data_IF_639304288355
#
_entry.id   IF_639304288355
#
_cell.length_a   1.000
_cell.length_b   1.000
_cell.length_c   1.000
_cell.angle_alpha   90.00
_cell.angle_beta   90.00
_cell.angle_gamma   90.00
#
_symmetry.space_group_name_H-M   'P 1'
#
loop_
_entity.id
_entity.type
_entity.pdbx_description
1 polymer ?
#
# COMPACT_ATOMS: atom_id res chain seq x y z
N UNK A 1 -12.11 -12.03 -11.09
CA UNK A 1 -13.50 -11.36 -11.15
C UNK A 1 -13.10 -11.42 -9.75
N UNK A 2 -13.70 -10.14 -9.78
CA UNK A 2 -14.44 -9.72 -7.88
C UNK A 2 -15.94 -10.08 -8.20
N UNK A 3 -16.63 -10.75 -6.92
CA UNK A 3 -18.02 -11.00 -7.41
C UNK A 3 -18.89 -9.83 -6.27
N UNK A 4 -18.09 -9.44 -4.77
CA UNK A 4 -18.61 -8.54 -3.86
C UNK A 4 -17.31 -7.90 -3.54
N UNK A 5 -17.91 -6.71 -3.40
CA UNK A 5 -16.62 -5.49 -2.16
C UNK A 5 -17.24 -4.92 -1.47
N UNK A 6 -17.42 -5.06 -0.59
CA UNK A 6 -17.69 -4.17 0.82
C UNK A 6 -16.78 -3.24 1.60
N UNK A 7 -17.55 -2.22 1.45
CA UNK A 7 -16.57 -0.56 2.30
C UNK A 7 -17.51 -0.71 3.83
N UNK A 8 -16.25 -0.72 4.58
CA UNK A 8 -16.71 -0.51 5.92
C UNK A 8 -16.48 0.87 6.46
N UNK A 9 -16.85 1.53 6.75
CA UNK A 9 -16.99 2.73 7.23
C UNK A 9 -15.94 2.42 8.59
N UNK A 10 -14.97 3.59 9.20
CA UNK A 10 -13.90 2.85 10.04
C UNK A 10 -14.83 3.68 11.30
N UNK A 11 -15.64 4.77 11.08
CA UNK A 11 -16.32 5.03 12.22
C UNK A 11 -17.73 5.09 12.94
N UNK A 12 -17.97 3.25 12.20
CA UNK A 12 -19.31 2.83 12.41
C UNK A 12 -20.28 3.07 11.31
N UNK A 13 -21.25 2.14 11.10
CA UNK A 13 -22.05 2.28 9.86
C UNK A 13 -22.56 1.38 8.95
N UNK A 14 -23.83 1.92 7.75
CA UNK A 14 -24.05 0.79 7.35
C UNK A 14 -22.82 0.27 6.40
N UNK A 15 -22.71 -1.08 6.14
CA UNK A 15 -21.02 -1.14 4.93
C UNK A 15 -22.60 -0.46 3.65
N UNK A 16 -21.20 -0.38 2.70
CA UNK A 16 -21.58 0.55 1.47
C UNK A 16 -21.07 -0.88 0.27
N UNK A 17 -21.73 -1.10 -0.57
CA UNK A 17 -21.54 -1.94 -1.68
C UNK A 17 -21.58 -1.28 -2.98
N UNK A 18 -20.00 -0.75 -3.28
CA UNK A 18 -20.67 0.07 -4.54
C UNK A 18 -20.74 -0.73 -5.86
N UNK A 19 -20.70 -0.16 -7.04
CA UNK A 19 -20.82 -1.20 -8.48
C UNK A 19 -19.70 -1.15 -8.74
N UNK A 20 -19.67 -2.42 -8.94
CA UNK A 20 -18.22 -3.51 -9.70
C UNK A 20 -18.63 -2.78 -11.42
N UNK A 21 -17.22 -2.58 -12.17
CA UNK A 21 -17.29 -2.36 -13.67
C UNK A 21 -17.34 -3.57 -13.89
N UNK A 22 -17.26 -3.84 -14.99
CA UNK A 22 -17.07 -4.40 -15.79
C UNK A 22 -17.66 -5.97 -16.09
N UNK A 23 -18.57 -6.22 -15.12
CA UNK A 23 -18.89 -7.39 -14.25
C UNK A 23 -17.96 -8.04 -13.43
N UNK A 24 -17.57 -7.05 -12.82
CA UNK A 24 -16.14 -7.64 -11.45
C UNK A 24 -14.70 -8.23 -12.02
N UNK A 25 -14.67 -7.83 -13.47
CA UNK A 25 -13.17 -7.42 -14.15
C UNK A 25 -12.28 -6.36 -13.71
N UNK A 26 -10.82 -6.61 -13.20
CA UNK A 26 -10.19 -5.71 -12.97
C UNK A 26 -9.23 -5.56 -14.51
N UNK A 27 -9.21 -4.36 -15.18
CA UNK A 27 -8.23 -4.28 -16.16
C UNK A 27 -7.08 -4.34 -15.51
N UNK A 28 -5.78 -4.69 -15.84
CA UNK A 28 -4.23 -4.54 -15.16
C UNK A 28 -3.66 -3.53 -16.40
N UNK A 29 -3.11 -2.28 -15.77
CA UNK A 29 -2.75 -1.61 -16.56
C UNK A 29 -1.43 -1.46 -16.31
N UNK A 30 -1.16 -2.00 -18.05
CA UNK A 30 0.15 -2.19 -18.38
C UNK A 30 0.43 -1.22 -19.78
N UNK A 31 1.45 -1.06 -20.53
CA UNK A 31 1.32 -0.08 -21.62
C UNK A 31 1.55 -1.12 -22.77
N UNK A 32 3.06 -2.46 -22.25
CA UNK A 32 3.40 -3.00 -23.39
C UNK A 32 2.75 -4.18 -23.34
N UNK A 33 1.94 -5.03 -22.74
CA UNK A 33 1.55 -6.31 -21.89
C UNK A 33 2.88 -7.12 -21.63
N UNK A 34 2.81 -8.48 -21.45
CA UNK A 34 3.54 -9.68 -21.26
C UNK A 34 3.92 -10.81 -21.64
N UNK A 35 4.94 -11.27 -21.60
CA UNK A 35 5.18 -12.31 -22.41
C UNK A 35 5.59 -13.91 -21.66
N UNK A 36 4.86 -14.42 -21.56
CA UNK A 36 5.04 -15.94 -20.30
C UNK A 36 6.01 -17.02 -21.32
N UNK A 37 7.57 -16.85 -20.87
CA UNK A 37 8.17 -17.32 -21.69
C UNK A 37 8.54 -18.68 -21.20
N UNK A 38 8.74 -20.15 -21.81
CA UNK A 38 8.76 -21.11 -21.31
C UNK A 38 10.18 -21.55 -20.32
N UNK A 39 9.90 -22.23 -19.42
CA UNK A 39 11.31 -22.03 -18.58
C UNK A 39 11.61 -20.77 -17.55
N UNK A 40 10.87 -19.75 -17.69
CA UNK A 40 11.10 -18.30 -16.74
C UNK A 40 10.01 -18.48 -16.08
N UNK A 41 10.95 -17.79 -14.84
CA UNK A 41 9.62 -17.36 -13.85
C UNK A 41 9.00 -16.26 -14.14
N UNK A 42 7.88 -15.46 -14.60
CA UNK A 42 7.16 -14.40 -14.53
C UNK A 42 6.38 -14.21 -13.37
N UNK A 43 7.00 -12.90 -12.59
CA UNK A 43 6.54 -12.39 -11.28
C UNK A 43 5.40 -11.09 -11.76
N UNK A 44 4.41 -11.10 -11.45
CA UNK A 44 3.71 -10.26 -11.52
C UNK A 44 3.18 -9.52 -10.41
N UNK A 45 3.95 -8.20 -10.08
CA UNK A 45 3.49 -7.29 -8.60
C UNK A 45 1.93 -6.87 -9.11
N UNK A 46 0.86 -6.92 -8.38
CA UNK A 46 -0.25 -5.94 -8.20
C UNK A 46 -0.27 -5.30 -7.08
N UNK A 47 -0.92 -3.80 -7.51
CA UNK A 47 -0.74 -2.34 -6.71
C UNK A 47 -2.13 -1.92 -7.11
N UNK A 48 -2.97 -2.49 -5.80
CA UNK A 48 -4.32 -1.42 -5.88
C UNK A 48 -3.94 -0.46 -5.43
N UNK A 49 -4.10 1.00 -5.16
CA UNK A 49 -4.52 2.18 -4.65
C UNK A 49 -6.24 2.32 -4.63
N UNK A 50 -6.25 1.99 -2.94
CA UNK A 50 -7.69 2.47 -2.41
C UNK A 50 -8.22 3.39 -2.58
N UNK A 51 -7.68 4.38 -1.94
CA UNK A 51 -7.52 6.02 -2.85
C UNK A 51 -8.22 6.89 -3.87
N UNK A 52 -7.25 5.60 -4.77
CA UNK A 52 -7.54 6.48 -6.43
C UNK A 52 -8.81 5.24 -7.08
N UNK A 53 -8.93 4.08 -6.73
CA UNK A 53 -9.89 3.05 -6.97
C UNK A 53 -11.35 3.29 -6.25
N UNK A 54 -11.29 4.17 -5.18
CA UNK A 54 -12.92 4.61 -4.54
C UNK A 54 -13.19 6.07 -5.04
N UNK A 55 -14.36 6.22 -5.65
CA UNK A 55 -14.78 7.47 -6.09
C UNK A 55 -16.29 7.77 -5.19
N UNK A 56 -16.08 8.63 -4.52
CA UNK A 56 -16.95 9.09 -3.39
C UNK A 56 -17.86 10.43 -4.71
N UNK A 57 -19.03 10.39 -4.95
CA UNK A 57 -19.97 10.99 -5.75
C UNK A 57 -20.71 11.77 -4.99
N UNK A 58 -20.54 13.26 -4.55
CA UNK A 58 -22.16 13.40 -4.14
C UNK A 58 -23.18 14.25 -4.25
N UNK A 59 -23.91 13.32 -4.63
CA UNK A 59 -25.57 13.76 -5.32
C UNK A 59 -26.40 14.23 -4.51
N UNK A 60 -26.34 14.84 -3.41
CA UNK A 60 -27.24 15.64 -2.59
C UNK A 60 -27.15 14.35 -1.40
N UNK A 61 -28.36 13.90 -1.42
CA UNK A 61 -28.97 12.90 -0.13
C UNK A 61 -28.67 11.32 -0.11
N UNK A 62 -27.90 11.14 -1.32
CA UNK A 62 -27.38 10.01 -1.82
C UNK A 62 -26.19 9.77 -2.38
N UNK A 63 -25.04 10.03 -1.36
CA UNK A 63 -23.67 9.90 -2.15
C UNK A 63 -23.48 8.50 -2.89
N UNK A 64 -23.35 8.79 -4.37
CA UNK A 64 -22.93 7.50 -4.83
C UNK A 64 -21.75 7.06 -5.06
N UNK A 65 -20.90 5.56 -4.30
CA UNK A 65 -19.45 5.00 -4.71
C UNK A 65 -19.31 4.37 -5.67
N UNK A 66 -18.59 5.10 -5.81
CA UNK A 66 -17.73 4.18 -7.44
C UNK A 66 -16.83 2.99 -7.15
N UNK A 67 -16.35 2.21 -7.55
CA UNK A 67 -15.53 1.74 -7.58
C UNK A 67 -14.75 1.01 -8.48
N UNK A 68 -13.83 2.06 -9.06
CA UNK A 68 -12.90 2.01 -10.41
C UNK A 68 -11.56 1.76 -10.31
N UNK A 69 -11.73 0.57 -10.31
CA UNK A 69 -9.78 -0.03 -9.38
C UNK A 69 -8.57 0.64 -10.20
N UNK A 70 -7.61 1.08 -10.21
CA UNK A 70 -6.65 1.49 -10.52
C UNK A 70 -5.61 0.52 -10.09
N UNK A 71 -5.14 -0.24 -10.87
CA UNK A 71 -4.00 -1.66 -10.34
C UNK A 71 -3.50 -1.18 -11.08
N UNK A 72 -2.00 -1.06 -11.14
CA UNK A 72 -0.59 -0.83 -11.31
C UNK A 72 0.28 -2.10 -11.37
N UNK A 73 0.16 -2.95 -12.59
CA UNK A 73 1.18 -3.95 -12.28
C UNK A 73 2.40 -3.74 -12.82
N UNK A 74 3.29 -4.20 -12.09
CA UNK A 74 5.17 -4.14 -12.36
C UNK A 74 5.09 -5.77 -12.93
N UNK A 75 5.84 -5.63 -13.98
CA UNK A 75 6.55 -7.30 -14.34
C UNK A 75 8.24 -7.58 -14.33
N UNK A 76 8.39 -8.40 -13.42
CA UNK A 76 9.67 -8.50 -12.64
C UNK A 76 10.26 -8.81 -13.77
N UNK A 77 11.33 -9.94 -14.60
CA UNK A 77 11.26 -10.58 -16.07
C UNK A 77 12.71 -10.92 -14.95
N UNK A 78 12.61 -12.15 -14.56
CA UNK A 78 13.68 -12.53 -13.40
C UNK A 78 14.62 -12.18 -12.24
N UNK A 79 13.85 -11.38 -11.65
CA UNK A 79 14.41 -10.80 -10.34
C UNK A 79 13.84 -11.58 -9.56
N UNK A 80 14.01 -10.94 -8.02
CA UNK A 80 13.33 -11.50 -6.81
C UNK A 80 12.37 -10.33 -6.58
N UNK A 81 10.90 -10.93 -5.94
CA UNK A 81 10.16 -9.69 -5.59
C UNK A 81 11.10 -8.60 -4.65
N UNK A 82 10.60 -7.04 -5.31
CA UNK A 82 11.17 -6.26 -4.32
C UNK A 82 10.31 -5.88 -3.23
N UNK A 83 8.86 -6.38 -3.10
CA UNK A 83 7.80 -5.91 -2.49
C UNK A 83 7.96 -7.09 -0.89
N UNK A 84 7.60 -6.56 0.31
CA UNK A 84 7.48 -7.04 1.46
C UNK A 84 6.18 -8.62 1.20
N UNK A 85 6.17 -9.57 1.49
CA UNK A 85 5.05 -10.28 1.58
C UNK A 85 5.15 -10.54 3.22
N UNK A 86 4.14 -10.63 4.01
CA UNK A 86 3.31 -10.83 5.26
C UNK A 86 2.39 -11.95 4.90
N UNK A 87 2.43 -12.80 5.09
CA UNK A 87 1.91 -13.98 5.70
C UNK A 87 1.61 -14.56 7.49
N UNK A 88 0.91 -15.11 7.26
CA UNK A 88 0.24 -15.41 8.89
C UNK A 88 -0.62 -16.97 8.42
N UNK A 89 0.39 -17.77 9.16
CA UNK A 89 -0.35 -18.99 9.34
C UNK A 89 -0.12 -19.81 10.71
N UNK A 90 0.59 -21.15 10.52
CA UNK A 90 0.70 -22.13 11.70
C UNK A 90 1.89 -23.03 10.98
N UNK A 91 3.17 -22.61 11.76
CA UNK A 91 4.37 -23.57 11.70
C UNK A 91 3.95 -25.31 11.48
N UNK A 92 3.99 -26.09 10.39
CA UNK A 92 4.16 -27.16 10.22
C UNK A 92 4.97 -28.22 11.44
N UNK A 93 4.57 -29.34 11.28
CA UNK A 93 5.79 -30.07 11.87
C UNK A 93 7.27 -30.18 11.89
N UNK A 94 8.00 -30.68 12.65
CA UNK A 94 9.70 -30.30 12.30
C UNK A 94 9.93 -29.02 11.83
N UNK A 95 9.76 -28.02 12.48
CA UNK A 95 10.61 -26.85 11.77
C UNK A 95 12.06 -27.25 12.38
N UNK A 96 13.38 -26.41 11.57
CA UNK A 96 14.53 -26.64 11.55
C UNK A 96 15.19 -27.66 10.70
N UNK A 97 14.43 -28.34 9.74
CA UNK A 97 15.20 -29.38 8.75
C UNK A 97 14.33 -28.65 7.84
N UNK A 98 14.94 -28.63 6.66
CA UNK A 98 16.72 -28.25 6.84
C UNK A 98 17.07 -27.20 8.09
N UNK A 99 18.26 -27.06 8.52
CA UNK A 99 18.73 -25.97 9.89
C UNK A 99 18.24 -24.65 8.93
N UNK A 100 17.36 -23.35 10.16
CA UNK A 100 16.79 -22.67 9.91
C UNK A 100 15.55 -22.34 8.88
N UNK A 101 14.64 -23.23 8.77
CA UNK A 101 14.06 -23.78 7.68
C UNK A 101 12.75 -24.25 8.71
N UNK A 102 11.34 -23.27 8.20
CA UNK A 102 10.63 -24.39 8.92
C UNK A 102 9.17 -23.78 7.41
N UNK A 103 8.10 -24.86 7.69
CA UNK A 103 6.97 -24.51 6.74
C UNK A 103 5.93 -23.61 7.48
N UNK A 104 5.41 -22.84 6.69
CA UNK A 104 3.95 -22.03 7.10
C UNK A 104 2.77 -22.19 6.48
N UNK A 105 1.56 -22.78 7.02
CA UNK A 105 0.39 -23.08 6.31
C UNK A 105 -0.67 -22.20 6.39
N UNK A 106 -0.75 -21.66 5.38
CA UNK A 106 -2.44 -20.99 5.82
C UNK A 106 -3.43 -21.64 7.00
N UNK A 107 -4.24 -20.76 7.63
CA UNK A 107 -5.03 -21.30 8.84
C UNK A 107 -6.10 -21.69 7.76
N UNK A 108 -6.75 -20.96 6.59
CA UNK A 108 -8.04 -21.18 6.35
C UNK A 108 -8.31 -21.96 5.18
N UNK A 109 -6.82 -22.34 4.39
CA UNK A 109 -6.14 -23.26 3.30
C UNK A 109 -5.25 -23.81 3.53
N UNK A 110 -5.34 -25.41 4.35
CA UNK A 110 -3.98 -25.44 5.09
C UNK A 110 -2.86 -26.59 3.80
N UNK A 111 -3.81 -26.24 3.34
CA UNK A 111 -2.86 -26.87 1.94
C UNK A 111 -1.95 -25.86 1.06
N UNK A 112 -2.38 -24.64 1.17
CA UNK A 112 -1.35 -24.09 0.81
C UNK A 112 -0.18 -23.50 2.04
N UNK A 113 1.18 -23.97 1.95
CA UNK A 113 2.37 -23.96 2.63
C UNK A 113 3.08 -23.69 1.74
N UNK A 114 3.74 -22.35 2.53
CA UNK A 114 5.32 -22.12 1.88
C UNK A 114 6.52 -22.35 2.64
N UNK A 115 7.63 -22.55 2.31
CA UNK A 115 9.34 -23.05 3.46
C UNK A 115 9.38 -21.64 3.59
N UNK A 116 9.44 -21.41 5.02
CA UNK A 116 10.10 -19.77 5.40
C UNK A 116 11.77 -20.73 5.48
N UNK A 117 12.83 -19.28 4.86
CA UNK A 117 13.96 -19.37 5.05
C UNK A 117 14.50 -18.32 6.03
N UNK A 118 15.26 -18.53 7.15
CA UNK A 118 15.42 -17.51 8.21
C UNK A 118 16.92 -17.62 8.08
N UNK A 119 17.52 -16.71 8.39
CA UNK A 119 18.94 -16.37 8.76
C UNK A 119 19.75 -15.07 9.65
N UNK A 120 20.58 -14.59 9.73
CA UNK A 120 21.20 -13.90 11.07
C UNK A 120 20.97 -12.73 11.25
N UNK A 121 19.65 -12.37 9.82
CA UNK A 121 19.41 -11.21 9.98
C UNK A 121 17.97 -11.49 10.08
N UNK A 122 17.35 -11.80 10.00
CA UNK A 122 16.33 -12.47 10.71
C UNK A 122 15.99 -12.02 11.84
N UNK A 123 14.79 -11.12 12.42
CA UNK A 123 14.40 -10.82 13.54
C UNK A 123 13.36 -11.42 14.14
N UNK A 124 13.57 -12.05 14.76
CA UNK A 124 12.02 -13.07 15.76
C UNK A 124 11.51 -12.71 17.42
N UNK A 125 10.26 -12.28 17.19
CA UNK A 125 9.07 -11.57 18.20
C UNK A 125 8.55 -13.06 19.03
N UNK A 126 8.46 -12.61 20.26
CA UNK A 126 7.36 -13.97 20.88
C UNK A 126 5.81 -12.83 20.63
N UNK A 127 5.05 -13.80 21.06
CA UNK A 127 3.79 -13.83 21.44
C UNK A 127 3.41 -12.28 22.12
N UNK A 128 4.32 -11.91 22.92
CA UNK A 128 4.10 -10.38 23.54
C UNK A 128 5.02 -9.53 23.71
N UNK A 129 5.63 -9.66 21.97
CA UNK A 129 6.27 -9.17 20.77
C UNK A 129 7.45 -8.28 21.60
N UNK A 130 7.97 -9.37 22.27
CA UNK A 130 9.77 -9.40 22.95
C UNK A 130 10.26 -10.23 21.95
N UNK A 131 12.06 -9.86 21.64
CA UNK A 131 13.14 -10.54 20.88
C UNK A 131 13.09 -11.75 21.43
N UNK A 132 13.38 -12.40 20.56
CA UNK A 132 13.18 -13.80 20.69
C UNK A 132 14.62 -14.80 19.84
N UNK A 133 14.55 -16.24 19.45
CA UNK A 133 15.02 -16.84 18.30
C UNK A 133 14.57 -17.98 17.88
N UNK A 134 15.09 -18.36 16.91
CA UNK A 134 14.74 -19.65 15.92
C UNK A 134 14.24 -20.67 16.90
N UNK A 135 14.69 -20.81 18.17
CA UNK A 135 14.09 -21.92 19.00
C UNK A 135 12.96 -21.86 19.99
N UNK A 136 11.95 -20.45 19.77
CA UNK A 136 10.75 -20.05 19.65
C UNK A 136 9.79 -20.57 18.47
N UNK A 137 10.27 -20.97 17.44
CA UNK A 137 9.42 -21.55 16.87
C UNK A 137 9.45 -23.12 16.44
N UNK A 138 8.11 -23.31 16.72
CA UNK A 138 8.00 -24.88 17.61
C UNK A 138 6.58 -25.41 16.23
N UNK A 139 6.55 -26.65 15.94
CA UNK A 139 5.18 -27.19 15.86
C UNK A 139 4.18 -26.85 15.92
N UNK A 140 2.72 -26.30 15.31
CA UNK A 140 1.70 -25.88 15.71
C UNK A 140 1.70 -24.23 16.08
N UNK A 141 2.43 -23.97 16.44
CA UNK A 141 2.49 -22.42 16.92
C UNK A 141 2.25 -21.54 15.38
N UNK A 142 1.29 -20.37 15.85
CA UNK A 142 0.75 -19.50 14.69
C UNK A 142 1.90 -18.41 15.17
N UNK A 143 1.88 -17.69 13.27
CA UNK A 143 3.20 -17.05 13.29
C UNK A 143 3.32 -16.12 12.34
N UNK A 144 3.14 -15.14 12.14
CA UNK A 144 3.16 -14.00 11.10
C UNK A 144 4.85 -14.06 10.78
N UNK A 145 5.04 -13.79 9.29
CA UNK A 145 6.14 -13.50 8.46
C UNK A 145 6.09 -12.62 7.83
N UNK A 146 7.02 -11.86 7.96
CA UNK A 146 7.26 -10.92 6.81
C UNK A 146 8.51 -11.11 6.03
N UNK A 147 8.67 -11.31 4.79
CA UNK A 147 10.18 -11.48 4.07
C UNK A 147 9.82 -11.22 2.63
N UNK A 148 10.83 -11.48 1.61
CA UNK A 148 10.58 -11.37 0.45
C UNK A 148 10.90 -12.65 -0.07
N UNK A 149 9.46 -12.83 -1.06
CA UNK A 149 9.89 -14.42 -1.80
C UNK A 149 11.45 -14.64 -2.65
N UNK A 150 11.86 -15.62 -2.73
CA UNK A 150 12.66 -16.29 -3.68
C UNK A 150 11.67 -17.00 -4.33
N UNK A 151 12.55 -16.74 -6.07
CA UNK A 151 11.34 -18.26 -6.82
C UNK A 151 12.25 -18.93 -7.61
N UNK A 152 13.43 -18.72 -7.36
CA UNK A 152 14.80 -19.71 -7.93
C UNK A 152 15.80 -20.32 -6.95
N UNK A 153 15.82 -21.98 -6.85
CA UNK A 153 15.42 -22.89 -7.80
C UNK A 153 13.97 -23.18 -7.28
N UNK A 154 13.48 -22.95 -6.31
CA UNK A 154 11.42 -23.32 -5.77
C UNK A 154 11.68 -21.76 -4.88
N UNK A 155 10.18 -22.15 -4.89
CA UNK A 155 9.59 -20.64 -4.10
C UNK A 155 9.84 -21.06 -2.55
N UNK A 156 10.41 -19.92 -2.18
CA UNK A 156 10.75 -20.00 -0.45
C UNK A 156 10.47 -18.33 -0.02
N UNK A 157 9.93 -18.35 1.41
CA UNK A 157 10.11 -16.98 1.61
C UNK A 157 10.96 -16.84 2.71
N UNK A 158 12.29 -15.71 2.33
CA UNK A 158 13.10 -15.21 2.98
C UNK A 158 12.90 -14.18 3.73
N UNK A 159 12.60 -14.65 5.14
CA UNK A 159 11.70 -13.86 6.72
C UNK A 159 13.13 -12.83 7.16
N UNK A 160 12.45 -11.75 6.99
CA UNK A 160 13.25 -10.92 7.50
C UNK A 160 12.55 -10.50 8.99
N UNK A 161 10.98 -10.34 9.30
CA UNK A 161 10.74 -10.99 11.24
C UNK A 161 9.91 -11.93 11.08
N UNK A 162 9.98 -12.65 11.76
CA UNK A 162 8.96 -13.55 12.42
C UNK A 162 8.59 -13.06 13.43
N UNK A 163 7.16 -13.14 14.03
CA UNK A 163 6.41 -12.56 15.26
C UNK A 163 5.59 -14.37 15.28
N UNK A 164 5.98 -14.87 16.45
CA UNK A 164 5.35 -15.95 16.79
C UNK A 164 3.94 -15.66 17.94
N UNK A 165 3.19 -16.62 17.98
CA UNK A 165 1.85 -16.41 18.87
C UNK A 165 0.83 -16.06 18.02
N UNK A 166 0.35 -15.15 16.97
CA UNK A 166 -0.52 -15.36 16.29
C UNK A 166 -1.45 -13.80 17.04
N UNK A 167 -0.77 -13.22 17.57
CA UNK A 167 -1.08 -12.09 18.11
C UNK A 167 -0.56 -10.70 17.60
N UNK A 168 0.14 -10.62 16.36
CA UNK A 168 0.50 -9.42 15.46
C UNK A 168 -0.80 -8.82 14.62
N UNK A 169 -0.64 -7.62 15.11
CA UNK A 169 -1.15 -6.34 14.22
C UNK A 169 -1.00 -5.50 13.38
N UNK A 170 -1.66 -4.83 12.46
CA UNK A 170 -0.92 -3.71 11.93
C UNK A 170 -2.15 -2.97 11.97
N UNK A 171 -1.12 -1.77 12.71
CA UNK A 171 -1.63 0.02 12.70
C UNK A 171 -1.09 0.79 11.72
N UNK A 172 -1.61 1.29 11.11
CA UNK A 172 -1.45 2.25 10.42
C UNK A 172 -1.76 4.20 10.52
N UNK A 173 -1.33 5.51 10.98
CA UNK A 173 -1.03 6.10 11.04
C UNK A 173 0.00 7.32 10.92
N UNK A 174 -0.42 8.36 11.58
CA UNK A 174 0.79 9.60 11.46
C UNK A 174 1.25 9.96 12.97
N UNK A 175 2.78 9.84 12.83
CA UNK A 175 4.33 9.79 14.00
C UNK A 175 3.92 11.51 14.53
N UNK A 176 3.39 11.64 15.76
CA UNK A 176 2.96 12.89 16.48
C UNK A 176 4.15 13.36 17.38
N UNK A 177 5.02 12.05 17.63
CA UNK A 177 6.19 12.70 18.32
C UNK A 177 7.32 11.96 18.20
N UNK A 178 8.37 12.69 17.88
CA UNK A 178 9.96 12.34 17.83
C UNK A 178 10.24 11.26 18.39
N UNK A 179 10.81 10.16 18.01
CA UNK A 179 11.32 8.97 18.85
C UNK A 179 12.60 9.34 20.07
N UNK A 180 11.84 8.96 21.40
CA UNK A 180 12.79 9.15 22.46
C UNK A 180 12.67 8.15 23.46
N UNK A 181 13.68 7.89 23.70
CA UNK A 181 14.17 6.86 24.08
C UNK A 181 13.64 5.34 23.97
N UNK A 182 13.31 4.97 22.94
CA UNK A 182 13.15 3.88 22.04
C UNK A 182 11.60 3.82 21.98
N UNK A 183 10.78 5.07 21.84
CA UNK A 183 9.39 5.06 22.00
C UNK A 183 9.06 6.35 20.96
N UNK A 184 8.20 6.45 20.46
CA UNK A 184 7.01 7.30 20.14
C UNK A 184 5.33 7.22 20.27
N UNK A 185 4.92 8.43 19.86
CA UNK A 185 3.32 8.69 19.63
C UNK A 185 3.07 8.55 18.37
N UNK A 186 2.14 7.23 17.99
CA UNK A 186 0.79 7.20 16.92
C UNK A 186 0.03 7.76 16.94
N UNK A 187 -0.43 8.48 16.42
CA UNK A 187 -2.17 8.75 16.05
C UNK A 187 -2.56 7.62 15.05
N UNK A 188 -3.36 6.65 15.36
CA UNK A 188 -3.68 5.94 14.29
C UNK A 188 -4.82 6.46 13.42
N UNK A 189 -5.12 5.93 12.40
CA UNK A 189 -6.23 6.34 11.26
C UNK A 189 -7.53 6.46 12.24
N UNK A 190 -7.50 4.95 12.90
CA UNK A 190 -9.11 5.59 13.82
C UNK A 190 -9.08 6.48 14.73
N UNK A 191 -8.30 8.12 15.02
CA UNK A 191 -8.13 8.48 16.01
C UNK A 191 -7.76 8.11 17.31
N UNK A 192 -7.12 6.94 17.34
CA UNK A 192 -6.72 6.32 18.78
C UNK A 192 -4.65 6.70 18.83
N UNK A 193 -4.68 7.38 20.05
CA UNK A 193 -3.41 7.25 20.18
C UNK A 193 -2.32 5.94 21.13
N UNK A 194 -2.02 5.74 20.49
CA UNK A 194 -1.08 4.53 20.53
C UNK A 194 0.66 4.96 20.85
N UNK A 195 1.43 4.49 22.13
CA UNK A 195 2.66 4.10 22.05
C UNK A 195 3.29 3.39 21.30
N UNK A 196 4.48 3.40 20.94
CA UNK A 196 5.19 2.60 19.61
C UNK A 196 6.29 2.46 20.84
N UNK A 197 6.61 0.67 21.48
CA UNK A 197 7.31 1.10 22.10
C UNK A 197 8.53 -0.25 20.90
N UNK A 198 9.95 0.69 19.85
CA UNK A 198 11.24 -0.19 19.36
C UNK A 198 11.42 -1.04 20.09
N UNK A 199 11.67 -2.38 19.68
CA UNK A 199 12.41 -3.60 20.36
C UNK A 199 13.80 -3.54 19.51
N UNK A 200 14.48 -3.91 20.07
CA UNK A 200 15.84 -4.74 19.09
C UNK A 200 15.77 -5.88 18.40
N UNK A 201 15.85 -5.40 16.96
CA UNK A 201 15.60 -6.14 16.03
C UNK A 201 14.57 -5.84 15.28
N UNK A 202 13.69 -4.81 15.51
CA UNK A 202 12.70 -3.51 14.73
C UNK A 202 13.00 -3.22 13.50
N UNK A 203 12.72 -3.61 12.22
CA UNK A 203 13.22 -3.61 11.07
C UNK A 203 12.43 -2.10 10.38
N UNK A 204 12.61 -1.35 9.16
CA UNK A 204 12.55 -0.55 8.81
C UNK A 204 12.62 -0.21 7.60
N UNK A 205 11.40 0.10 6.96
CA UNK A 205 11.35 0.15 5.48
C UNK A 205 10.44 1.01 4.88
N UNK A 206 10.63 1.34 3.70
CA UNK A 206 9.96 2.49 2.96
C UNK A 206 10.09 1.60 1.05
N UNK A 207 9.53 2.36 0.32
CA UNK A 207 8.96 1.28 -1.03
C UNK A 207 10.31 1.25 -1.77
N UNK A 208 11.64 1.68 -1.37
CA UNK A 208 12.75 1.46 -1.76
C UNK A 208 13.72 0.78 -1.56
N UNK A 209 13.41 0.29 -0.13
CA UNK A 209 14.07 -0.84 0.80
C UNK A 209 13.98 -0.90 2.07
N UNK A 210 15.20 -1.38 2.65
CA UNK A 210 15.43 -1.23 3.99
C UNK A 210 16.16 0.01 4.19
N UNK A 211 15.46 1.27 5.27
CA UNK A 211 15.89 2.13 5.90
C UNK A 211 16.74 2.12 7.37
N UNK A 212 16.95 3.23 7.61
CA UNK A 212 17.69 3.53 9.40
C UNK A 212 16.18 3.84 10.15
N UNK A 213 16.53 3.72 11.66
CA UNK A 213 15.80 4.17 12.62
C UNK A 213 15.46 5.60 12.48
N UNK A 214 16.09 6.61 12.11
CA UNK A 214 16.41 7.79 12.05
C UNK A 214 15.40 8.18 10.73
N UNK A 215 15.07 7.48 9.93
CA UNK A 215 13.75 8.13 8.89
C UNK A 215 12.51 8.50 9.58
N UNK A 216 12.08 7.45 11.10
CA UNK A 216 10.87 7.73 11.44
C UNK A 216 11.12 8.98 12.69
N UNK A 217 10.34 9.96 11.80
CA UNK A 217 10.52 11.59 12.63
C UNK A 217 8.72 11.95 12.33
N UNK A 218 8.75 12.92 13.38
CA UNK A 218 7.59 14.15 13.53
C UNK A 218 6.96 14.15 11.98
N UNK A 219 5.69 14.04 11.74
CA UNK A 219 4.78 14.55 10.44
C UNK A 219 4.75 12.67 9.43
N UNK A 220 5.70 12.02 10.06
CA UNK A 220 5.41 10.96 8.73
C UNK A 220 4.64 9.82 8.94
N UNK A 221 4.14 9.21 7.44
CA UNK A 221 3.13 7.96 7.90
C UNK A 221 3.37 7.01 8.06
N UNK A 222 2.97 6.11 9.06
CA UNK A 222 3.92 4.73 8.65
C UNK A 222 2.42 3.70 8.81
N UNK A 223 3.10 2.75 8.61
CA UNK A 223 2.24 0.91 9.10
C UNK A 223 3.13 1.00 10.01
N UNK A 224 3.21 -0.04 11.42
CA UNK A 224 3.54 -0.37 12.27
C UNK A 224 2.87 -1.70 12.82
N UNK A 225 3.82 -3.19 12.36
CA UNK A 225 3.73 -4.27 12.44
C UNK A 225 4.13 -4.82 13.45
N UNK A 226 3.18 -5.49 14.89
CA UNK A 226 3.44 -6.00 16.33
C UNK A 226 2.80 -6.18 16.86
N UNK A 227 3.46 -6.34 18.12
CA UNK A 227 2.20 -7.14 18.87
C UNK A 227 1.54 -5.60 20.17
N UNK A 228 0.10 -5.76 20.32
CA UNK A 228 0.04 -5.21 21.54
C UNK A 228 -0.57 -5.94 22.70
N UNK A 229 0.72 -5.58 24.13
CA UNK A 229 0.61 -6.54 24.90
C UNK A 229 -0.48 -6.03 25.55
N UNK A 230 -0.74 -7.23 26.57
CA UNK A 230 -1.97 -7.13 27.50
C UNK A 230 -2.00 -5.77 28.75
N UNK A 231 -2.44 -4.85 28.70
CA UNK A 231 -2.19 -4.22 29.84
C UNK A 231 -2.34 -4.74 31.39
N UNK A 232 -0.91 -4.13 32.11
CA UNK A 232 -1.15 -4.29 33.49
C UNK A 232 -1.78 -3.29 34.17
N UNK A 233 -2.36 -2.48 33.92
CA UNK A 233 -3.63 -1.15 34.59
C UNK A 233 -4.16 -0.73 33.28
N UNK A 234 -5.45 -1.04 33.35
CA UNK A 234 -6.77 -0.73 32.87
C UNK A 234 -6.16 1.33 32.01
N UNK A 235 -5.68 1.61 33.18
CA UNK A 235 -4.95 3.55 32.81
C UNK A 235 -4.09 3.36 32.18
N UNK A 236 -3.17 2.48 31.79
CA UNK A 236 -2.14 2.35 30.98
C UNK A 236 -2.50 3.00 29.89
N UNK A 237 -1.22 3.66 28.81
CA UNK A 237 -1.68 3.89 27.97
C UNK A 237 -1.59 2.67 26.93
N UNK A 238 -2.76 2.37 25.95
CA UNK A 238 -2.33 1.46 25.07
C UNK A 238 -0.77 1.48 23.91
N UNK A 239 -0.20 0.41 24.08
CA UNK A 239 0.93 0.39 23.75
C UNK A 239 1.05 -1.02 22.82
N UNK A 240 1.94 -0.27 21.25
CA UNK A 240 2.39 -1.65 20.63
C UNK A 240 4.10 -2.09 20.82
N UNK A 241 4.39 -3.06 20.93
CA UNK A 241 5.98 -3.41 20.24
C UNK A 241 6.23 -3.85 19.03
N UNK A 242 6.68 -2.82 18.52
CA UNK A 242 7.10 -2.79 17.14
C UNK A 242 8.12 -3.74 16.69
N UNK A 243 7.68 -4.40 15.55
CA UNK A 243 8.31 -5.97 14.88
C UNK A 243 9.16 -5.15 14.18
N UNK A 244 7.96 -4.61 12.61
CA UNK A 244 8.48 -3.90 11.49
C UNK A 244 7.79 -2.33 11.71
N UNK A 245 8.23 -1.63 11.33
CA UNK A 245 8.07 -0.22 11.05
C UNK A 245 8.27 -0.04 9.14
N UNK A 246 7.19 0.33 8.43
CA UNK A 246 7.11 0.41 7.01
C UNK A 246 6.77 2.47 6.97
N UNK A 247 7.30 2.94 6.65
CA UNK A 247 7.37 4.42 5.88
C UNK A 247 6.66 4.18 4.78
N UNK A 248 5.25 5.13 4.88
CA UNK A 248 4.22 5.37 3.65
C UNK A 248 4.90 6.21 2.91
N UNK A 249 4.91 6.30 1.88
CA UNK A 249 5.28 7.50 0.67
C UNK A 249 4.37 8.65 0.98
N UNK A 250 4.45 10.10 1.53
CA UNK A 250 3.39 11.27 1.96
C UNK A 250 2.29 10.65 0.79
N UNK A 251 1.02 10.52 1.32
CA UNK A 251 -0.38 10.47 0.77
C UNK A 251 -0.11 11.56 -0.48
N UNK A 252 0.02 10.84 -1.87
CA UNK A 252 -0.43 12.04 -2.82
C UNK A 252 -1.68 12.80 -2.72
N UNK A 253 -1.50 13.97 -2.04
CA UNK A 253 -3.14 14.96 -2.33
C UNK A 253 -3.73 14.76 -3.41
N UNK A 254 -5.13 14.94 -3.32
CA UNK A 254 -5.94 15.12 -4.32
C UNK A 254 -6.72 16.14 -4.50
N UNK A 255 -6.50 16.93 -5.42
CA UNK A 255 -7.33 17.80 -6.13
C UNK A 255 -8.30 17.68 -7.43
N UNK A 256 -9.14 17.78 -7.16
CA UNK A 256 -10.27 17.43 -8.66
C UNK A 256 -10.98 18.77 -9.03
N UNK A 257 -10.79 18.57 -10.68
CA UNK A 257 -11.22 20.24 -11.19
C UNK A 257 -11.97 20.02 -12.80
N UNK A 258 -11.64 20.86 -13.05
CA UNK A 258 -11.50 21.18 -14.73
C UNK A 258 -10.20 21.99 -15.11
N UNK A 259 -9.77 20.96 -15.96
CA UNK A 259 -9.12 21.39 -17.26
C UNK A 259 -9.34 22.79 -17.58
N UNK A 260 -8.17 24.44 -17.42
CA UNK A 260 -8.63 25.10 -18.06
C UNK A 260 -7.35 25.71 -18.95
N UNK A 261 -7.83 26.79 -20.13
CA UNK A 261 -6.03 27.13 -20.07
C UNK A 261 -5.38 28.00 -19.16
N UNK A 262 -3.81 27.91 -19.47
CA UNK A 262 -3.61 27.36 -20.49
C UNK A 262 -2.96 26.29 -20.32
N UNK A 263 -2.87 25.29 -21.62
CA UNK A 263 -1.83 24.15 -21.16
C UNK A 263 -0.38 24.43 -22.23
N UNK A 264 0.56 24.41 -21.35
CA UNK A 264 1.58 24.48 -21.73
C UNK A 264 2.61 23.14 -22.06
N UNK A 265 3.18 23.24 -23.32
CA UNK A 265 4.04 22.03 -23.84
C UNK A 265 5.04 21.67 -22.88
N UNK A 266 5.82 20.46 -23.06
CA UNK A 266 6.88 20.06 -22.13
C UNK A 266 8.07 20.25 -21.86
N UNK A 267 8.93 20.58 -20.78
CA UNK A 267 9.93 20.52 -20.76
C UNK A 267 10.89 19.74 -20.41
N UNK A 268 12.27 20.38 -20.18
CA UNK A 268 13.06 19.05 -19.81
C UNK A 268 12.76 19.00 -17.90
N UNK A 269 11.91 19.83 -17.68
CA UNK A 269 11.78 19.37 -15.99
C UNK A 269 10.53 19.11 -15.62
N UNK A 270 9.67 18.88 -16.81
CA UNK A 270 8.04 18.52 -16.33
C UNK A 270 7.69 18.07 -18.21
N UNK A 271 6.39 16.83 -17.98
CA UNK A 271 5.26 16.79 -18.90
C UNK A 271 4.68 18.14 -19.56
N UNK A 272 4.57 19.12 -18.85
CA UNK A 272 4.17 20.15 -19.14
C UNK A 272 3.25 21.19 -17.71
N UNK A 273 2.36 21.55 -18.10
CA UNK A 273 1.75 22.37 -16.82
C UNK A 273 0.06 23.09 -17.32
N UNK A 274 -0.82 22.87 -16.78
CA UNK A 274 -2.11 23.07 -17.11
C UNK A 274 -2.51 23.85 -15.76
N UNK A 275 -3.76 24.86 -16.34
CA UNK A 275 -4.77 25.87 -15.32
C UNK A 275 -5.58 24.46 -15.10
N UNK A 276 -5.96 24.48 -13.90
CA UNK A 276 -7.39 23.67 -13.03
C UNK A 276 -8.13 24.69 -12.30
N UNK A 277 -9.50 24.66 -12.83
CA UNK A 277 -10.50 25.01 -12.06
C UNK A 277 -11.34 24.01 -10.78
N UNK A 278 -10.96 24.19 -9.52
CA UNK A 278 -10.96 23.36 -8.64
C UNK A 278 -12.70 23.00 -8.42
N UNK A 279 -13.30 22.29 -8.02
CA UNK A 279 -14.70 21.47 -8.11
C UNK A 279 -14.92 22.38 -6.73
N UNK A 280 -14.07 22.48 -5.55
CA UNK A 280 -14.15 23.44 -4.27
C UNK A 280 -14.25 25.11 -4.37
N UNK A 281 -14.08 25.18 -5.68
CA UNK A 281 -14.20 27.12 -6.42
C UNK A 281 -12.57 27.17 -5.96
N UNK A 282 -12.47 28.15 -7.33
CA UNK A 282 -10.97 28.69 -7.29
C UNK A 282 -9.91 27.79 -8.25
N UNK A 283 -8.90 29.09 -8.78
CA UNK A 283 -8.03 28.42 -9.67
C UNK A 283 -6.63 27.92 -9.11
N UNK A 284 -6.12 26.86 -9.81
CA UNK A 284 -5.19 26.31 -9.56
C UNK A 284 -4.07 26.23 -10.88
N UNK A 285 -2.84 26.41 -10.57
CA UNK A 285 -1.85 25.39 -11.84
C UNK A 285 -1.37 24.10 -11.06
N UNK A 286 -0.82 23.39 -12.37
CA UNK A 286 -0.96 22.02 -12.11
C UNK A 286 0.09 21.64 -13.06
N UNK A 287 1.68 21.73 -12.41
CA UNK A 287 2.67 20.89 -13.21
C UNK A 287 3.06 19.30 -13.30
N UNK A 288 2.97 18.83 -14.58
CA UNK A 288 2.92 17.15 -14.54
C UNK A 288 4.35 17.38 -14.19
N UNK A 289 4.93 16.27 -13.68
CA UNK A 289 5.73 15.15 -13.15
C UNK A 289 6.08 14.31 -14.39
N UNK A 290 7.58 14.30 -15.12
CA UNK A 290 8.02 13.86 -15.99
C UNK A 290 7.78 12.11 -16.13
N UNK A 291 7.49 11.76 -14.66
CA UNK A 291 7.42 10.21 -14.28
C UNK A 291 5.43 10.32 -13.90
N UNK A 292 5.31 11.29 -14.17
CA UNK A 292 3.25 11.34 -14.06
C UNK A 292 2.61 10.20 -14.94
N UNK A 293 2.06 9.39 -14.30
CA UNK A 293 1.30 8.65 -14.58
C UNK A 293 -0.27 9.39 -15.25
N UNK A 294 -0.84 8.92 -16.59
CA UNK A 294 -2.35 9.69 -16.88
C UNK A 294 -3.00 8.38 -17.63
N UNK A 295 -3.98 8.32 -17.03
CA UNK A 295 -5.41 7.86 -16.88
C UNK A 295 -6.18 8.28 -17.58
N UNK A 296 -6.80 7.46 -18.37
CA UNK A 296 -8.28 7.36 -19.29
C UNK A 296 -9.43 6.64 -18.59
N UNK A 297 -9.87 7.43 -18.38
CA UNK A 297 -11.17 6.54 -17.62
C UNK A 297 -12.58 6.62 -18.61
N UNK A 298 -12.52 5.76 -18.99
CA UNK A 298 -14.07 5.68 -19.67
C UNK A 298 -15.15 5.87 -18.89
N UNK A 299 -16.29 6.57 -19.17
CA UNK A 299 -17.44 7.12 -17.81
C UNK A 299 -18.66 5.47 -17.97
N UNK A 300 -18.53 5.16 -19.18
CA UNK A 300 -19.93 4.34 -20.04
C UNK A 300 -19.24 2.91 -19.43
N UNK A 301 -18.00 2.25 -19.34
CA UNK A 301 -18.05 0.65 -19.11
C UNK A 301 -16.71 0.94 -18.29
N UNK A 302 -16.18 2.33 -17.46
CA UNK A 302 -14.99 1.90 -16.61
C UNK A 302 -13.58 1.44 -17.08
N UNK A 303 -13.72 1.29 -17.80
CA UNK A 303 -12.42 0.81 -18.81
C UNK A 303 -11.07 1.74 -18.24
N UNK A 304 -10.38 1.54 -18.00
CA UNK A 304 -9.00 2.70 -17.87
C UNK A 304 -8.08 2.38 -18.73
N UNK A 305 -7.49 2.99 -19.57
CA UNK A 305 -6.47 3.10 -20.25
C UNK A 305 -4.98 4.45 -19.68
N UNK A 306 -3.62 3.90 -20.23
CA UNK A 306 -3.03 4.79 -20.33
C UNK A 306 -3.08 5.89 -20.85
N UNK A 307 -2.85 6.85 -21.10
CA UNK A 307 -2.48 8.51 -21.43
C UNK A 307 -1.00 8.92 -22.12
N UNK A 308 -1.57 10.52 -22.20
CA UNK A 308 -0.17 10.92 -23.17
C UNK A 308 -0.50 12.25 -22.31
N UNK A 309 0.30 13.39 -21.63
CA UNK A 309 0.24 14.62 -21.91
C UNK A 309 -0.56 15.25 -22.51
N UNK A 310 -0.37 14.95 -24.27
CA UNK A 310 -0.86 15.27 -25.13
C UNK A 310 -2.52 15.13 -25.15
N UNK A 311 -2.92 13.93 -24.67
CA UNK A 311 -4.50 13.63 -24.19
C UNK A 311 -5.32 14.58 -23.37
N UNK A 312 -4.61 15.20 -23.06
CA UNK A 312 -5.19 16.37 -22.06
C UNK A 312 -5.91 17.55 -22.60
N UNK A 313 -7.05 17.96 -22.43
CA UNK A 313 -7.58 19.14 -22.89
C UNK A 313 -8.85 19.75 -22.30
N UNK A 314 -8.42 20.93 -22.53
CA UNK A 314 -9.53 22.20 -21.95
C UNK A 314 -11.42 21.50 -22.05
N UNK A 315 -11.86 21.79 -20.35
CA UNK A 315 -13.45 21.72 -20.32
C UNK A 315 -12.98 19.96 -20.22
N UNK A 316 -12.19 19.00 -19.88
CA UNK A 316 -12.06 17.70 -18.95
C UNK A 316 -11.96 17.95 -17.92
N UNK A 317 -12.79 16.77 -17.57
CA UNK A 317 -12.63 16.68 -15.38
C UNK A 317 -11.70 16.12 -15.03
N UNK A 318 -10.99 16.12 -14.28
CA UNK A 318 -9.67 15.58 -13.34
C UNK A 318 -9.79 15.57 -11.98
N UNK A 319 -9.64 14.15 -11.62
CA UNK A 319 -8.37 13.78 -10.48
C UNK A 319 -7.18 14.14 -10.67
N UNK A 320 -6.18 14.68 -9.84
CA UNK A 320 -4.70 14.91 -10.09
C UNK A 320 -4.16 14.42 -8.32
N UNK A 321 -3.17 13.74 -8.71
CA UNK A 321 -2.92 13.29 -7.35
C UNK A 321 -1.34 13.87 -7.26
N UNK A 322 -0.85 14.32 -6.19
CA UNK A 322 0.48 14.61 -5.92
C UNK A 322 0.47 15.57 -4.55
N UNK A 323 1.44 16.44 -4.93
CA UNK A 323 1.61 17.45 -3.78
C UNK A 323 1.77 19.18 -3.87
N UNK A 324 1.28 19.59 -3.05
CA UNK A 324 1.79 21.30 -2.78
C UNK A 324 2.96 21.73 -2.94
N UNK A 325 4.07 21.73 -3.45
CA UNK A 325 5.36 22.34 -3.19
C UNK A 325 5.27 23.31 -2.39
N UNK A 326 5.91 23.54 -1.08
CA UNK A 326 6.14 24.57 -0.49
C UNK A 326 6.44 25.92 -1.15
N UNK A 327 7.29 25.70 -1.91
CA UNK A 327 8.05 26.90 -2.87
C UNK A 327 7.32 27.46 -4.01
N UNK A 328 6.73 26.37 -4.73
CA UNK A 328 6.19 26.51 -5.75
C UNK A 328 4.33 27.15 -6.17
N UNK A 329 4.16 27.58 -6.83
CA UNK A 329 3.28 28.38 -6.42
C UNK A 329 1.90 27.33 -7.25
N UNK A 330 2.16 26.38 -7.98
CA UNK A 330 1.55 25.33 -8.81
C UNK A 330 1.91 23.75 -7.84
N UNK A 331 0.45 23.08 -8.21
CA UNK A 331 0.60 21.21 -7.70
C UNK A 331 1.10 20.53 -8.34
N UNK A 332 2.37 20.30 -7.86
CA UNK A 332 3.13 18.54 -8.63
C UNK A 332 2.07 17.65 -8.91
N UNK A 333 1.86 17.61 -9.78
CA UNK A 333 0.93 15.88 -10.48
C UNK A 333 1.91 14.61 -10.49
N UNK A 334 1.68 13.93 -10.26
CA UNK A 334 2.65 12.26 -10.03
C UNK A 334 1.42 10.97 -10.82
N UNK A 335 0.22 11.79 -10.41
CA UNK A 335 -0.94 10.72 -11.64
C UNK A 335 -2.05 11.68 -11.66
N UNK A 336 -2.55 11.56 -12.81
CA UNK A 336 -3.90 12.01 -13.13
C UNK A 336 -4.75 11.35 -14.11
N UNK A 337 -6.11 11.55 -13.40
CA UNK A 337 -7.37 10.72 -13.81
C UNK A 337 -8.38 11.32 -14.84
N UNK A 338 -8.16 11.30 -16.19
CA UNK A 338 -9.23 12.47 -16.89
C UNK A 338 -10.81 11.33 -17.43
N UNK A 339 -11.79 11.72 -16.89
CA UNK A 339 -12.64 11.29 -17.25
C UNK A 339 -12.96 11.33 -18.77
N UNK A 340 -13.34 10.16 -19.91
CA UNK A 340 -13.57 10.75 -21.11
C UNK A 340 -14.66 10.43 -21.48
N UNK A 341 -15.73 10.98 -21.61
CA UNK A 341 -16.67 10.56 -22.76
C UNK A 341 -16.79 10.19 -23.71
N UNK A 342 -16.77 8.72 -23.88
CA UNK A 342 -16.65 8.25 -25.84
C UNK A 342 -18.05 8.42 -26.25
N UNK A 343 -18.23 9.42 -27.06
CA UNK A 343 -19.71 9.29 -27.67
C UNK A 343 -19.83 8.02 -28.69
N UNK A 344 -20.64 7.38 -28.09
CA UNK A 344 -20.98 5.94 -28.99
C UNK A 344 -22.03 6.48 -30.31
N UNK A 345 -20.90 6.18 -31.70
CA UNK A 345 -21.58 6.64 -33.04
C UNK A 345 -23.20 6.13 -32.59
#
# INVERSE_FOLDING_TARGET
IVDELELVPVGGGDSIYPNLPGNGKIDLLQADGFAVLPGRTLLIEIDMDANKSIKITDTGNSGKVNFRPVVKVKIVDGGDPHKLARLEGSVSDNPGDPANTFVLCDIDSPDYCVTVVTDTMTSFFDGEGLGTDFSGVTGGAMAVVIGRYETEPEIVLNALVVELGGNAEQVQGHVVSDPEEGRFLLLADDDSNLVIELQPGTKYFDADGEIGADAVVLGVDVEVEGVKPAKADPDDPDLMRAALIFLEAADDQQISGTIIVPINEPTDEALGNFGLTLTEGGDTCVDVSTDADILLVNEADSVITMGTFADLAVDQSVDVFGMMPPESGCFLANEIIVEVVVETP
#
